data_IF_751771566100
#
_entry.id   IF_751771566100
#
_cell.length_a   1.000
_cell.length_b   1.000
_cell.length_c   1.000
_cell.angle_alpha   90.00
_cell.angle_beta   90.00
_cell.angle_gamma   90.00
#
_symmetry.space_group_name_H-M   'P 1'
#
loop_
_entity.id
_entity.type
_entity.pdbx_description
1 polymer ?
#
# COMPACT_ATOMS: atom_id res chain seq x y z
N UNK A 1 20.23 6.47 27.86
CA UNK A 1 21.13 4.73 27.93
C UNK A 1 20.65 3.85 27.27
N UNK A 2 21.13 3.56 26.05
CA UNK A 2 20.35 2.58 25.29
C UNK A 2 21.04 1.07 26.09
N UNK A 3 19.40 0.41 26.11
CA UNK A 3 19.43 -0.72 26.98
C UNK A 3 20.65 -1.55 26.45
N UNK A 4 21.25 -2.77 27.07
CA UNK A 4 22.43 -3.13 27.23
C UNK A 4 21.94 -4.83 25.70
N UNK A 5 22.87 -4.76 24.91
CA UNK A 5 22.00 -6.01 24.23
C UNK A 5 21.48 -7.68 24.63
N UNK A 6 21.55 -7.67 26.05
CA UNK A 6 21.04 -8.59 26.70
C UNK A 6 19.86 -9.12 27.05
N UNK A 7 19.10 -8.15 26.96
CA UNK A 7 17.96 -7.61 27.52
C UNK A 7 16.52 -7.83 26.48
N UNK A 8 17.28 -8.23 25.16
CA UNK A 8 16.02 -8.15 24.14
C UNK A 8 15.29 -9.52 24.02
N UNK A 9 14.01 -9.64 23.62
CA UNK A 9 13.16 -10.90 23.94
C UNK A 9 13.69 -11.47 22.60
N UNK A 10 13.32 -12.84 23.28
CA UNK A 10 14.28 -13.77 22.09
C UNK A 10 13.79 -13.92 20.82
N UNK A 11 12.57 -13.83 20.53
CA UNK A 11 11.94 -13.54 19.67
C UNK A 11 12.83 -12.01 18.44
N UNK A 12 13.01 -11.11 18.68
CA UNK A 12 13.95 -10.38 18.18
C UNK A 12 15.18 -10.70 18.10
N UNK A 13 15.99 -11.68 19.05
CA UNK A 13 16.94 -11.96 18.51
C UNK A 13 16.92 -13.08 17.61
N UNK A 14 16.13 -14.01 17.25
CA UNK A 14 16.14 -14.76 16.35
C UNK A 14 16.35 -13.97 14.58
N UNK A 15 14.82 -12.96 14.30
CA UNK A 15 15.33 -12.25 13.34
C UNK A 15 16.02 -11.55 12.32
N UNK A 16 17.38 -11.58 13.13
CA UNK A 16 18.80 -10.91 12.80
C UNK A 16 19.31 -11.93 11.74
N UNK A 17 19.12 -12.69 11.41
CA UNK A 17 19.57 -14.09 9.74
C UNK A 17 18.80 -13.49 8.83
N UNK A 18 18.41 -12.70 8.21
CA UNK A 18 18.72 -12.35 6.94
C UNK A 18 19.65 -11.38 6.05
N UNK A 19 20.31 -12.49 5.50
CA UNK A 19 21.79 -12.01 4.54
C UNK A 19 21.03 -10.43 4.11
N UNK A 20 21.98 -9.58 4.48
CA UNK A 20 21.79 -8.01 3.96
C UNK A 20 21.53 -7.44 2.22
N UNK A 21 20.73 -8.15 1.62
CA UNK A 21 20.48 -8.31 0.11
C UNK A 21 20.32 -6.69 -0.82
N UNK A 22 20.16 -6.15 0.18
CA UNK A 22 19.52 -4.77 -0.85
C UNK A 22 20.43 -3.85 0.40
N UNK A 23 20.95 -2.55 -0.16
CA UNK A 23 21.48 -1.57 0.31
C UNK A 23 19.97 -0.41 0.91
N UNK A 24 20.53 0.14 1.65
CA UNK A 24 19.45 1.62 2.34
C UNK A 24 18.76 2.26 0.96
N UNK A 25 19.61 2.66 0.65
CA UNK A 25 19.08 3.36 -0.87
C UNK A 25 17.83 2.39 -1.98
N UNK A 26 18.41 1.00 -2.13
CA UNK A 26 17.60 0.27 -2.68
C UNK A 26 15.66 -0.03 -1.67
N UNK A 27 15.88 -0.10 -0.64
CA UNK A 27 15.41 -0.29 0.20
C UNK A 27 14.17 0.70 0.17
N UNK A 28 14.65 2.07 0.40
CA UNK A 28 13.90 3.32 0.64
C UNK A 28 13.18 3.59 -1.07
N UNK A 29 13.60 3.37 -2.07
CA UNK A 29 13.01 2.86 -3.22
C UNK A 29 11.85 1.89 -3.70
N UNK A 30 12.07 1.04 -2.88
CA UNK A 30 11.10 -0.15 -2.57
C UNK A 30 9.94 0.52 -2.07
N UNK A 31 10.05 0.90 -0.86
CA UNK A 31 9.20 1.66 -0.10
C UNK A 31 8.11 2.74 -0.87
N UNK A 32 9.18 3.76 -1.50
CA UNK A 32 8.38 4.56 -2.46
C UNK A 32 8.02 4.10 -3.21
N UNK A 33 8.28 3.18 -4.72
CA UNK A 33 7.90 2.37 -5.61
C UNK A 33 6.48 1.47 -4.80
N UNK A 34 6.15 1.51 -3.75
CA UNK A 34 5.26 0.75 -3.41
C UNK A 34 3.99 1.20 -2.88
N UNK A 35 4.53 2.51 -2.03
CA UNK A 35 3.70 3.41 -2.06
C UNK A 35 3.06 4.06 -2.92
N UNK A 36 3.86 5.11 -4.01
CA UNK A 36 3.15 5.41 -5.22
C UNK A 36 3.03 4.12 -6.41
N UNK A 37 1.41 3.80 -6.16
CA UNK A 37 1.09 2.82 -6.80
C UNK A 37 -0.58 2.87 -7.60
N UNK A 38 -0.78 2.08 -7.78
CA UNK A 38 -2.40 1.80 -8.06
C UNK A 38 -3.48 3.18 -7.28
N UNK A 39 -2.98 2.90 -5.84
CA UNK A 39 -3.64 4.06 -4.71
C UNK A 39 -3.62 5.32 -4.97
N UNK A 40 -2.95 6.04 -5.70
CA UNK A 40 -2.49 6.92 -6.34
C UNK A 40 -3.56 7.54 -7.72
N UNK A 41 -3.09 6.03 -8.50
CA UNK A 41 -3.41 6.67 -10.12
C UNK A 41 -4.53 5.88 -10.40
N UNK A 42 -5.46 4.81 -9.57
CA UNK A 42 -6.63 3.92 -9.95
C UNK A 42 -7.60 4.65 -8.99
N UNK A 43 -7.24 4.30 -7.85
CA UNK A 43 -8.21 4.53 -6.67
C UNK A 43 -8.46 5.87 -6.73
N UNK A 44 -7.91 6.99 -6.97
CA UNK A 44 -8.31 8.19 -6.67
C UNK A 44 -9.54 8.27 -7.42
N UNK A 45 -9.58 7.70 -8.89
CA UNK A 45 -10.80 8.12 -9.28
C UNK A 45 -12.41 8.02 -8.48
N UNK A 46 -12.09 6.39 -7.62
CA UNK A 46 -13.17 6.06 -6.91
C UNK A 46 -13.24 6.88 -5.66
N UNK A 47 -12.05 8.01 -5.05
CA UNK A 47 -12.46 8.47 -4.16
C UNK A 47 -12.76 10.30 -4.23
N UNK A 48 -12.38 10.99 -5.65
CA UNK A 48 -13.06 11.38 -5.90
C UNK A 48 -14.04 11.70 -6.82
N UNK A 49 -14.75 10.49 -6.92
CA UNK A 49 -16.44 10.39 -7.35
C UNK A 49 -17.43 10.28 -6.09
N UNK A 50 -16.46 10.20 -4.83
CA UNK A 50 -17.48 10.00 -3.47
C UNK A 50 -17.40 11.45 -2.88
N UNK A 51 -16.49 12.21 -2.94
CA UNK A 51 -15.72 13.28 -2.23
C UNK A 51 -15.82 14.45 -3.02
N UNK A 52 -15.45 14.65 -4.85
CA UNK A 52 -15.33 15.48 -5.66
C UNK A 52 -14.39 16.22 -5.28
N UNK A 53 -14.15 17.68 -5.53
CA UNK A 53 -13.15 18.87 -5.51
C UNK A 53 -12.54 18.50 -4.09
N UNK A 54 -13.33 18.07 -3.10
CA UNK A 54 -13.07 18.10 -1.71
C UNK A 54 -12.09 17.09 -1.05
N UNK A 55 -11.94 16.17 -2.30
CA UNK A 55 -11.11 15.05 -2.20
C UNK A 55 -9.82 14.91 -1.79
N UNK A 56 -9.40 16.34 -1.77
CA UNK A 56 -8.18 16.88 -1.47
C UNK A 56 -7.83 16.93 0.22
N UNK A 57 -9.24 17.52 1.06
CA UNK A 57 -9.17 17.29 2.61
C UNK A 57 -9.36 15.63 2.58
N UNK A 58 -9.87 14.51 2.14
CA UNK A 58 -9.41 13.25 2.23
C UNK A 58 -7.94 12.39 1.92
N UNK A 59 -7.28 13.46 1.33
CA UNK A 59 -5.95 12.99 1.01
C UNK A 59 -5.38 13.63 2.60
N UNK A 60 -5.28 15.13 3.07
CA UNK A 60 -5.25 15.37 3.73
C UNK A 60 -5.52 14.64 5.39
N UNK A 61 -6.61 14.41 5.61
CA UNK A 61 -6.83 13.14 6.63
C UNK A 61 -6.37 12.10 6.90
N UNK A 62 -6.24 11.36 5.51
CA UNK A 62 -5.79 10.10 5.20
C UNK A 62 -3.63 10.17 5.92
N UNK A 63 -3.30 11.60 5.21
CA UNK A 63 -1.73 11.95 5.51
C UNK A 63 -1.76 12.13 7.13
N UNK A 64 -2.43 12.49 8.02
CA UNK A 64 -2.56 12.89 9.12
C UNK A 64 -2.52 11.31 9.71
N UNK A 65 -3.61 10.84 9.72
CA UNK A 65 -3.58 9.01 10.51
C UNK A 65 -2.15 8.63 9.74
N UNK A 66 -1.45 8.67 8.71
CA UNK A 66 -0.88 8.34 8.86
C UNK A 66 0.81 8.54 9.13
N UNK A 67 0.64 9.97 9.68
CA UNK A 67 1.53 10.48 10.31
C UNK A 67 1.47 10.00 11.63
N UNK A 68 0.14 10.03 12.39
CA UNK A 68 -0.46 9.64 13.51
C UNK A 68 0.54 7.96 14.03
N UNK A 69 0.14 6.62 12.86
CA UNK A 69 0.73 5.46 12.32
C UNK A 69 2.40 5.74 12.44
N UNK A 70 2.61 6.24 11.60
CA UNK A 70 4.58 6.71 11.69
C UNK A 70 5.02 6.93 12.87
N UNK A 71 4.16 8.01 13.91
CA UNK A 71 5.14 7.57 15.19
C UNK A 71 5.01 7.01 16.17
N UNK A 72 3.54 6.18 16.51
CA UNK A 72 4.11 4.98 16.85
C UNK A 72 4.81 3.82 16.47
N UNK A 73 4.97 3.32 14.91
CA UNK A 73 6.27 2.97 14.61
C UNK A 73 7.54 3.05 14.81
N UNK A 74 7.70 4.55 14.69
CA UNK A 74 9.01 4.88 15.20
C UNK A 74 9.54 4.54 16.24
N UNK A 75 8.54 5.25 17.61
CA UNK A 75 8.64 4.45 18.85
C UNK A 75 9.04 3.27 19.30
N UNK A 76 8.50 2.63 18.77
CA UNK A 76 8.39 0.79 18.73
C UNK A 76 9.91 0.30 18.32
N UNK A 77 9.69 0.95 16.70
CA UNK A 77 10.60 0.85 15.53
C UNK A 77 12.16 1.40 16.38
N UNK A 78 12.62 2.09 16.67
CA UNK A 78 13.96 2.55 17.48
C UNK A 78 13.97 2.07 18.79
N UNK A 79 12.95 1.40 20.02
CA UNK A 79 13.11 0.48 20.84
C UNK A 79 13.70 -0.92 20.64
N UNK A 80 12.82 -1.34 19.52
CA UNK A 80 13.09 -2.89 18.98
C UNK A 80 13.01 -2.57 17.97
N UNK A 81 14.72 -2.84 17.36
CA UNK A 81 14.63 -3.12 15.28
C UNK A 81 15.17 -4.39 15.45
N UNK A 82 13.85 -4.69 14.60
CA UNK A 82 13.75 -6.11 14.17
C UNK A 82 13.40 -6.53 12.89
N UNK A 83 13.50 -7.40 12.36
CA UNK A 83 13.29 -7.88 11.09
C UNK A 83 11.90 -8.46 11.57
N UNK A 84 10.66 -8.20 10.87
CA UNK A 84 9.21 -8.73 11.48
C UNK A 84 8.80 -7.55 11.81
N UNK A 85 9.07 -6.42 12.57
CA UNK A 85 8.61 -5.34 13.02
C UNK A 85 7.31 -5.29 13.57
N UNK A 86 5.99 -4.70 13.29
CA UNK A 86 4.95 -4.54 14.23
C UNK A 86 4.44 -5.98 14.60
N UNK A 87 4.58 -7.16 13.62
CA UNK A 87 4.07 -8.20 14.12
C UNK A 87 4.54 -9.02 14.50
N UNK A 88 6.30 -8.56 15.27
CA UNK A 88 7.42 -9.02 16.42
C UNK A 88 6.40 -8.20 17.91
N UNK A 89 6.39 -7.32 17.57
CA UNK A 89 5.86 -6.72 18.68
C UNK A 89 4.57 -6.63 19.24
N UNK A 90 3.68 -6.99 18.44
CA UNK A 90 2.52 -7.72 18.52
C UNK A 90 2.21 -8.95 19.44
N UNK A 91 3.37 -9.44 19.39
CA UNK A 91 3.25 -10.99 19.87
C UNK A 91 4.04 -10.80 21.51
N UNK A 92 5.21 -10.00 21.47
CA UNK A 92 5.44 -9.50 22.77
C UNK A 92 4.64 -8.54 23.80
N UNK A 93 4.33 -7.53 23.07
CA UNK A 93 3.02 -6.66 23.90
C UNK A 93 1.79 -7.15 24.11
N UNK A 94 1.07 -7.68 23.29
CA UNK A 94 0.12 -8.10 23.39
C UNK A 94 -0.43 -9.43 23.61
N UNK A 95 -0.13 -10.71 22.80
CA UNK A 95 -0.37 -12.37 22.77
C UNK A 95 0.58 -12.82 21.48
N UNK A 96 1.01 -14.02 21.71
CA UNK A 96 1.20 -14.86 20.56
C UNK A 96 0.13 -15.12 19.86
N UNK A 97 -0.81 -14.88 19.87
CA UNK A 97 -2.09 -14.78 18.70
C UNK A 97 -1.72 -13.83 18.18
N UNK A 98 -1.66 -12.43 18.78
CA UNK A 98 -1.75 -11.02 17.72
C UNK A 98 -0.60 -10.70 17.20
N UNK A 99 0.85 -11.63 17.64
CA UNK A 99 1.93 -11.52 16.44
C UNK A 99 1.13 -12.30 15.39
N UNK A 100 0.98 -13.82 15.34
CA UNK A 100 0.45 -15.17 14.19
C UNK A 100 -0.61 -13.40 13.32
N UNK A 101 -1.50 -12.96 14.28
CA UNK A 101 -2.81 -12.58 13.39
C UNK A 101 -2.08 -11.22 12.73
N UNK A 102 -1.76 -10.25 12.85
CA UNK A 102 -0.88 -9.14 12.49
C UNK A 102 -0.19 -10.05 10.98
N UNK A 103 0.82 -10.43 11.27
CA UNK A 103 2.12 -11.28 10.58
C UNK A 103 1.02 -11.77 9.41
N UNK A 104 0.16 -12.78 9.82
CA UNK A 104 -0.78 -13.40 8.51
C UNK A 104 -1.88 -12.42 7.58
N UNK A 105 -2.21 -11.35 8.26
CA UNK A 105 -2.90 -10.14 8.15
C UNK A 105 -1.44 -9.58 7.61
N UNK A 106 -0.95 -9.59 7.32
CA UNK A 106 0.28 -8.65 6.83
C UNK A 106 0.47 -9.18 5.32
N UNK A 107 0.68 -10.96 5.29
CA UNK A 107 1.29 -11.44 4.52
C UNK A 107 -0.64 -11.27 3.43
N UNK A 108 -1.26 -11.88 4.29
CA UNK A 108 -2.67 -11.94 2.93
C UNK A 108 -2.82 -10.58 2.31
N UNK A 109 -3.14 -10.19 3.45
CA UNK A 109 -3.10 -8.69 2.53
C UNK A 109 -2.18 -8.12 1.59
N UNK A 110 -1.09 -8.20 1.33
CA UNK A 110 0.13 -8.39 0.22
C UNK A 110 -0.03 -8.61 -0.92
N UNK A 111 -0.59 -10.28 -0.63
CA UNK A 111 -0.78 -11.19 -1.60
C UNK A 111 -2.42 -10.77 -2.66
N UNK A 112 -3.39 -10.35 -1.80
CA UNK A 112 -4.31 -9.99 -2.51
C UNK A 112 -4.62 -8.34 -3.12
N UNK A 113 -3.53 -7.88 -2.84
CA UNK A 113 -3.26 -6.21 -3.34
C UNK A 113 -2.21 -6.63 -4.43
N UNK A 114 -1.70 -7.60 -4.24
CA UNK A 114 -0.67 -7.82 -5.69
C UNK A 114 -1.65 -8.35 -6.77
N UNK A 115 -2.99 -8.82 -6.42
CA UNK A 115 -4.20 -9.48 -7.43
C UNK A 115 -4.45 -7.75 -7.62
N UNK A 116 -5.07 -7.17 -6.87
CA UNK A 116 -5.22 -6.18 -7.63
C UNK A 116 -4.50 -5.05 -8.47
N UNK A 117 -3.36 -5.46 -8.17
CA UNK A 117 -2.78 -4.20 -8.72
C UNK A 117 -2.71 -5.31 -10.12
N UNK A 118 -2.09 -6.32 -10.59
CA UNK A 118 -2.55 -6.99 -11.66
C UNK A 118 -3.66 -6.80 -12.49
N UNK A 119 -4.57 -6.93 -11.82
CA UNK A 119 -6.45 -6.10 -11.98
C UNK A 119 -5.86 -5.11 -12.81
N UNK A 120 -5.53 -4.14 -12.20
CA UNK A 120 -4.96 -2.73 -12.72
C UNK A 120 -4.25 -2.64 -13.43
N UNK A 121 -2.71 -3.64 -13.54
CA UNK A 121 -2.28 -3.35 -15.33
C UNK A 121 -3.15 -4.09 -16.27
N UNK A 122 -4.26 -5.06 -16.15
CA UNK A 122 -4.83 -5.62 -17.09
C UNK A 122 -5.73 -4.42 -17.65
N UNK A 123 -6.66 -3.17 -16.60
CA UNK A 123 -7.31 -2.78 -17.01
C UNK A 123 -6.49 -1.32 -17.90
N UNK A 124 -4.99 -0.95 -17.90
CA UNK A 124 -4.11 0.10 -18.32
C UNK A 124 -3.86 -0.61 -19.63
N UNK A 125 -3.66 -2.01 -19.69
CA UNK A 125 -3.54 -2.85 -20.99
C UNK A 125 -4.68 -2.62 -22.10
N UNK A 126 -6.11 -2.55 -21.46
CA UNK A 126 -7.25 -2.28 -22.40
C UNK A 126 -7.14 -0.77 -23.16
N UNK A 127 -6.02 0.22 -22.72
CA UNK A 127 -6.22 1.27 -23.19
C UNK A 127 -5.71 1.53 -24.75
N UNK A 128 -4.26 0.40 -25.09
CA UNK A 128 -3.99 0.00 -26.09
C UNK A 128 -4.47 -1.30 -27.02
N UNK A 129 -4.80 -2.73 -26.21
CA UNK A 129 -5.55 -3.35 -26.57
C UNK A 129 -6.88 -3.74 -26.03
N UNK A 130 -8.02 -2.91 -26.65
CA UNK A 130 -9.36 -3.01 -26.07
C UNK A 130 -10.17 -4.79 -26.24
N UNK A 131 -9.26 -5.26 -27.51
CA UNK A 131 -10.04 -6.37 -27.63
C UNK A 131 -9.42 -7.79 -27.09
N UNK A 132 -8.41 -7.79 -26.07
CA UNK A 132 -7.70 -8.46 -25.65
C UNK A 132 -8.35 -8.75 -24.03
N UNK A 133 -8.94 -10.10 -23.87
CA UNK A 133 -9.83 -10.08 -21.98
C UNK A 133 -8.60 -9.74 -21.06
N UNK A 134 -9.14 -9.23 -20.56
CA UNK A 134 -8.08 -8.48 -19.28
C UNK A 134 -7.69 -9.65 -18.31
N UNK A 135 -8.19 -10.97 -18.69
CA UNK A 135 -7.23 -11.94 -17.58
C UNK A 135 -6.15 -12.87 -18.24
N UNK A 136 -6.46 -12.47 -19.72
CA UNK A 136 -4.81 -12.74 -20.25
C UNK A 136 -3.84 -11.87 -19.86
N UNK A 137 -3.82 -10.30 -19.83
CA UNK A 137 -2.85 -9.89 -19.22
C UNK A 137 -2.64 -9.85 -17.99
N UNK A 138 -3.49 -10.29 -16.83
CA UNK A 138 -3.36 -10.63 -15.27
C UNK A 138 -1.98 -11.94 -15.00
N UNK A 139 -2.86 -13.07 -16.60
CA UNK A 139 -1.73 -14.33 -16.17
C UNK A 139 -0.74 -13.88 -16.70
N UNK A 140 -0.71 -12.77 -17.45
CA UNK A 140 0.58 -13.01 -18.47
C UNK A 140 1.66 -11.80 -17.40
N UNK A 141 1.11 -11.02 -16.71
CA UNK A 141 2.10 -10.29 -15.50
C UNK A 141 2.71 -11.05 -14.84
N UNK A 142 1.19 -12.07 -14.11
CA UNK A 142 1.72 -13.18 -13.21
C UNK A 142 2.89 -13.76 -13.35
N UNK A 143 2.99 -14.37 -14.51
CA UNK A 143 3.76 -15.28 -14.54
C UNK A 143 5.17 -14.80 -15.07
N UNK A 144 5.22 -13.48 -15.69
CA UNK A 144 6.25 -12.30 -15.69
C UNK A 144 7.08 -12.04 -14.05
N UNK A 145 6.13 -11.49 -13.45
CA UNK A 145 6.70 -11.86 -12.08
C UNK A 145 7.11 -12.80 -11.35
N UNK A 146 6.55 -13.71 -11.38
CA UNK A 146 7.32 -15.25 -10.74
C UNK A 146 8.51 -15.38 -11.50
N UNK A 147 8.78 -15.45 -12.63
CA UNK A 147 9.42 -15.74 -13.64
C UNK A 147 10.83 -14.87 -13.18
N UNK A 148 10.30 -13.22 -12.82
CA UNK A 148 11.77 -12.23 -12.61
C UNK A 148 12.01 -12.35 -11.07
N UNK A 149 10.98 -12.71 -10.23
CA UNK A 149 11.34 -12.86 -8.46
C UNK A 149 12.30 -14.16 -8.31
N UNK A 150 11.91 -15.24 -9.05
CA UNK A 150 12.66 -16.85 -9.05
C UNK A 150 13.91 -16.68 -9.75
N UNK A 151 14.75 -16.16 -10.45
CA UNK A 151 15.86 -15.55 -10.87
C UNK A 151 16.73 -14.29 -10.34
N UNK A 152 17.19 -14.83 -9.27
CA UNK A 152 18.42 -14.01 -8.29
C UNK A 152 17.97 -12.87 -8.36
N UNK A 153 18.02 -12.34 -6.72
CA UNK A 153 17.44 -10.94 -6.50
C UNK A 153 18.44 -9.91 -6.41
N UNK A 154 19.55 -10.03 -6.35
CA UNK A 154 20.71 -8.89 -7.27
C UNK A 154 20.62 -7.93 -8.12
N UNK A 155 19.33 -8.29 -8.87
CA UNK A 155 19.05 -7.07 -9.95
C UNK A 155 17.81 -6.83 -9.45
N UNK A 156 17.12 -6.81 -9.04
CA UNK A 156 15.62 -6.49 -8.06
C UNK A 156 15.45 -5.24 -7.90
N UNK A 157 16.81 -4.79 -6.86
CA UNK A 157 16.90 -3.57 -6.59
C UNK A 157 17.11 -2.44 -7.64
N UNK A 158 17.87 -2.73 -8.82
CA UNK A 158 18.28 -1.89 -9.75
C UNK A 158 16.99 -1.77 -10.58
N UNK A 159 16.30 -2.70 -10.75
CA UNK A 159 14.90 -2.62 -11.96
C UNK A 159 14.25 -1.69 -11.26
N UNK A 160 14.04 -2.09 -9.57
CA UNK A 160 13.06 -1.50 -8.96
C UNK A 160 13.47 0.60 -8.91
N UNK A 161 14.83 0.34 -8.98
CA UNK A 161 15.16 2.04 -9.05
C UNK A 161 14.62 2.72 -10.20
N UNK A 162 14.68 2.09 -11.34
CA UNK A 162 14.49 2.69 -12.72
C UNK A 162 12.50 2.57 -12.73
N UNK A 163 12.11 1.93 -11.99
CA UNK A 163 10.63 1.70 -12.33
C UNK A 163 10.40 2.74 -11.57
N UNK A 164 11.06 2.97 -10.15
CA UNK A 164 10.38 4.44 -9.38
C UNK A 164 10.61 5.77 -10.26
N UNK A 165 12.15 5.91 -10.45
CA UNK A 165 12.30 7.05 -11.36
C UNK A 165 11.39 7.29 -12.38
N UNK A 166 11.16 6.50 -13.12
CA UNK A 166 9.49 6.47 -14.54
C UNK A 166 8.75 7.42 -13.78
N UNK A 167 8.05 6.60 -12.30
CA UNK A 167 7.13 7.67 -11.57
C UNK A 167 7.44 9.15 -11.29
N UNK A 168 8.10 8.69 -10.21
CA UNK A 168 8.57 10.00 -9.48
C UNK A 168 8.63 11.20 -10.79
N UNK A 169 9.47 11.26 -12.08
CA UNK A 169 9.66 11.63 -13.12
C UNK A 169 8.17 12.19 -13.82
N UNK A 170 7.38 11.22 -14.04
CA UNK A 170 6.22 11.41 -14.69
C UNK A 170 4.75 11.96 -13.72
N UNK A 171 5.13 12.10 -12.32
CA UNK A 171 4.59 12.65 -11.36
C UNK A 171 4.64 14.39 -11.34
N UNK A 172 6.41 14.56 -11.75
CA UNK A 172 6.77 16.02 -12.12
C UNK A 172 6.12 17.01 -12.85
N UNK A 173 6.34 15.75 -14.03
CA UNK A 173 5.82 16.39 -15.67
C UNK A 173 4.31 16.56 -15.31
N UNK A 174 3.88 15.64 -14.59
CA UNK A 174 2.11 15.50 -14.82
C UNK A 174 1.87 17.06 -13.61
N UNK A 175 2.82 17.13 -12.68
CA UNK A 175 2.29 18.49 -12.00
C UNK A 175 3.02 19.95 -12.43
N UNK A 176 4.07 19.59 -13.03
CA UNK A 176 4.21 20.31 -14.24
C UNK A 176 3.59 21.26 -15.11
N UNK A 177 3.07 20.44 -15.88
CA UNK A 177 2.29 20.61 -17.42
C UNK A 177 1.01 20.82 -16.66
N UNK A 178 0.10 20.21 -15.52
CA UNK A 178 -1.02 20.74 -15.52
C UNK A 178 -0.51 21.88 -14.81
N UNK A 179 0.42 22.18 -13.46
CA UNK A 179 0.27 23.46 -13.20
C UNK A 179 0.62 24.64 -14.51
N UNK A 180 0.85 24.79 -15.35
CA UNK A 180 1.12 25.88 -16.79
C UNK A 180 -0.47 26.08 -17.16
N UNK A 181 -1.40 24.71 -17.56
CA UNK A 181 -2.61 24.70 -17.95
C UNK A 181 -3.47 25.62 -16.65
N UNK A 182 -3.22 25.38 -15.28
CA UNK A 182 -4.29 25.84 -14.83
C UNK A 182 -3.80 27.12 -14.63
N UNK A 183 -2.41 27.57 -14.65
CA UNK A 183 -1.86 29.13 -14.49
C UNK A 183 -2.07 29.82 -16.05
N UNK A 184 -2.83 29.55 -17.12
CA UNK A 184 -2.46 29.80 -18.26
C UNK A 184 -1.48 30.29 -19.08
N UNK A 185 -0.01 29.65 -18.58
CA UNK A 185 1.17 29.98 -18.76
C UNK A 185 1.48 29.36 -19.96
N UNK A 186 0.48 28.50 -20.32
CA UNK A 186 0.89 28.03 -21.90
C UNK A 186 0.18 28.70 -22.95
N UNK A 187 0.01 29.68 -22.97
CA UNK A 187 -0.41 31.01 -24.21
C UNK A 187 -1.65 30.46 -24.63
N UNK A 188 -2.31 29.44 -23.60
CA UNK A 188 -4.01 29.47 -23.86
C UNK A 188 -4.97 29.83 -22.58
N UNK A 189 -6.39 30.22 -22.56
CA UNK A 189 -7.10 30.99 -21.79
C UNK A 189 -6.35 29.94 -20.54
N UNK A 190 -6.40 30.91 -18.95
CA UNK A 190 -6.61 29.99 -18.32
C UNK A 190 -7.43 28.69 -17.59
N UNK A 191 -7.16 27.72 -17.42
CA UNK A 191 -8.35 26.82 -16.55
C UNK A 191 -8.89 27.11 -15.46
N UNK A 192 -7.67 27.67 -14.59
CA UNK A 192 -7.96 28.70 -13.46
C UNK A 192 -8.85 27.24 -11.79
N UNK A 193 -8.95 28.39 -11.51
CA UNK A 193 -9.63 27.13 -10.36
C UNK A 193 -11.54 26.77 -10.34
N UNK A 194 -11.64 26.92 -11.58
CA UNK A 194 -13.24 27.07 -11.91
C UNK A 194 -14.09 25.64 -11.91
N UNK A 195 -12.91 24.75 -12.06
CA UNK A 195 -13.52 22.97 -11.77
C UNK A 195 -13.34 22.90 -10.54
N UNK A 196 -12.85 23.24 -9.62
CA UNK A 196 -12.71 23.01 -8.34
C UNK A 196 -14.24 24.13 -7.55
N UNK A 197 -14.78 24.98 -8.33
CA UNK A 197 -15.97 25.91 -7.57
C UNK A 197 -16.95 25.37 -8.11
N UNK A 198 -16.51 24.81 -9.73
CA UNK A 198 -17.81 24.09 -10.54
C UNK A 198 -18.61 22.86 -10.59
N UNK A 199 -19.47 22.72 -10.70
CA UNK A 199 -19.97 21.20 -11.19
C UNK A 199 -20.53 20.87 -9.69
N UNK A 200 -21.36 21.87 -8.81
CA UNK A 200 -22.07 21.41 -7.46
C UNK A 200 -21.15 22.06 -6.27
N UNK A 201 -19.87 23.02 -6.84
CA UNK A 201 -19.29 23.30 -5.93
C UNK A 201 -18.23 22.63 -5.01
N UNK A 202 -17.27 23.00 -4.07
CA UNK A 202 -16.10 22.67 -3.71
C UNK A 202 -16.36 21.52 -2.92
N UNK A 203 -17.62 21.62 -2.09
CA UNK A 203 -17.56 20.20 -1.55
C UNK A 203 -18.96 19.72 -1.55
N UNK A 204 -19.58 19.36 -2.93
CA UNK A 204 -20.91 18.32 -3.00
C UNK A 204 -21.10 17.70 -2.36
N UNK A 205 -20.63 16.99 -1.69
CA UNK A 205 -21.16 15.75 -0.97
C UNK A 205 -20.81 16.09 0.23
N UNK A 206 -20.56 17.63 1.08
CA UNK A 206 -20.35 18.00 2.50
C UNK A 206 -19.43 16.60 2.51
N UNK A 207 -18.59 17.52 4.73
CA UNK A 207 -17.93 16.32 5.24
C UNK A 207 -17.97 14.99 5.57
N UNK A 208 -19.26 14.35 5.03
CA UNK A 208 -20.05 12.76 4.80
C UNK A 208 -18.83 12.55 3.53
N UNK A 209 -18.93 13.23 2.60
CA UNK A 209 -18.20 12.70 1.38
C UNK A 209 -16.91 12.85 1.18
N UNK A 210 -16.59 13.92 2.21
CA UNK A 210 -15.30 14.13 2.37
C UNK A 210 -14.54 12.55 3.43
N UNK A 211 -15.31 12.56 4.21
CA UNK A 211 -15.15 11.08 5.11
C UNK A 211 -14.57 9.81 4.45
N UNK A 212 -16.00 9.86 3.76
CA UNK A 212 -16.38 8.39 2.78
C UNK A 212 -15.12 8.45 1.79
N UNK A 213 -14.39 9.61 1.50
CA UNK A 213 -13.29 9.73 0.44
C UNK A 213 -11.99 8.88 1.28
N UNK A 214 -11.91 9.00 2.89
CA UNK A 214 -10.62 8.52 3.40
C UNK A 214 -11.00 7.28 3.06
N UNK A 215 -11.70 6.34 2.94
CA UNK A 215 -11.76 5.48 2.68
C UNK A 215 -10.99 4.53 1.88
N UNK A 216 -10.67 5.49 0.40
CA UNK A 216 -10.10 4.72 -1.19
C UNK A 216 -8.66 5.88 -0.29
N UNK A 217 -8.43 6.87 -0.40
CA UNK A 217 -7.54 7.60 0.01
C UNK A 217 -6.37 7.21 1.17
N UNK A 218 -6.55 6.55 2.25
CA UNK A 218 -6.42 5.66 2.78
C UNK A 218 -5.07 4.91 2.22
N UNK A 219 -5.63 3.99 1.15
CA UNK A 219 -4.95 2.76 0.68
C UNK A 219 -3.55 3.41 0.33
N UNK A 220 -3.76 4.98 -0.53
CA UNK A 220 -2.08 5.69 -0.90
C UNK A 220 -1.37 5.15 -0.13
N UNK A 221 -1.52 5.68 1.48
CA UNK A 221 -0.41 5.07 2.12
C UNK A 221 -0.40 3.74 2.87
N UNK A 222 -1.09 2.88 2.13
CA UNK A 222 -0.46 1.46 2.77
C UNK A 222 0.78 1.15 2.14
N UNK A 223 2.02 0.87 2.90
CA UNK A 223 3.57 0.53 2.34
C UNK A 223 3.97 1.73 3.19
N UNK A 224 3.66 2.80 3.75
CA UNK A 224 4.57 3.44 4.59
C UNK A 224 5.32 2.77 5.93
N UNK A 225 4.69 1.33 6.21
CA UNK A 225 5.04 0.41 7.42
C UNK A 225 6.27 0.17 6.92
N UNK A 226 6.63 0.17 5.73
CA UNK A 226 7.88 -1.05 5.63
C UNK A 226 9.36 -0.11 6.13
N UNK A 227 9.03 1.09 6.36
CA UNK A 227 10.39 1.63 7.25
C UNK A 227 10.48 0.92 8.02
N UNK A 228 9.38 0.59 9.32
CA UNK A 228 9.39 -0.09 9.90
C UNK A 228 9.54 -1.45 9.79
N UNK A 229 9.38 -2.36 9.26
CA UNK A 229 9.74 -3.76 8.69
C UNK A 229 11.20 -3.72 8.14
N UNK A 230 11.98 -2.74 7.72
CA UNK A 230 13.08 -2.54 7.26
C UNK A 230 14.06 -2.31 8.98
N UNK A 231 13.48 -2.09 9.91
CA UNK A 231 14.12 -1.31 10.92
C UNK A 231 15.33 -2.07 11.40
N UNK A 232 15.42 -3.32 11.65
CA UNK A 232 16.22 -4.46 11.83
C UNK A 232 17.88 -4.53 11.10
N UNK A 233 17.56 -3.72 9.88
CA UNK A 233 18.64 -3.55 9.26
C UNK A 233 19.47 -2.12 9.22
N UNK A 234 18.77 -1.08 9.35
CA UNK A 234 19.32 0.39 9.93
C UNK A 234 20.79 0.03 10.70
N UNK A 235 21.52 0.55 10.52
CA UNK A 235 23.25 1.44 11.49
C UNK A 235 22.75 1.72 12.22
N UNK A 236 21.99 2.85 12.37
CA UNK A 236 21.67 3.90 13.11
C UNK A 236 20.14 3.60 13.36
N UNK A 237 19.65 2.87 13.86
CA UNK A 237 17.85 3.07 14.28
C UNK A 237 17.54 4.45 15.12
N UNK A 238 18.58 4.81 15.50
CA UNK A 238 17.85 6.12 16.74
C UNK A 238 17.51 7.35 15.72
N UNK A 239 18.56 7.44 14.98
CA UNK A 239 18.87 9.09 13.64
C UNK A 239 17.88 8.08 12.56
N UNK A 240 18.49 7.11 12.01
CA UNK A 240 17.86 6.72 10.80
C UNK A 240 16.41 6.53 10.18
N UNK A 241 15.67 5.83 11.47
CA UNK A 241 13.96 5.24 11.35
C UNK A 241 13.56 6.85 11.19
N UNK A 242 13.15 7.72 12.24
CA UNK A 242 12.90 8.65 12.66
C UNK A 242 12.40 9.64 10.91
N UNK A 243 13.73 9.58 10.95
CA UNK A 243 14.50 10.60 9.40
C UNK A 243 13.82 9.90 8.33
N UNK A 244 13.94 8.75 8.06
CA UNK A 244 13.28 8.34 6.83
C UNK A 244 11.64 7.93 6.88
N UNK A 245 11.17 7.82 8.00
CA UNK A 245 9.99 7.72 8.03
C UNK A 245 9.37 9.27 7.82
N UNK A 246 9.63 10.00 8.51
CA UNK A 246 9.22 11.38 8.43
C UNK A 246 9.14 12.21 6.95
N UNK A 247 9.89 11.63 6.41
CA UNK A 247 10.24 12.54 5.20
C UNK A 247 10.03 11.68 3.76
N UNK A 248 9.69 10.06 4.14
CA UNK A 248 8.54 9.35 3.70
C UNK A 248 7.30 9.77 3.30
N UNK A 249 6.30 10.06 4.31
CA UNK A 249 5.32 10.64 5.05
C UNK A 249 4.90 12.13 4.35
N UNK A 250 5.68 12.46 4.89
CA UNK A 250 5.57 14.10 4.31
C UNK A 250 5.81 14.10 2.89
N UNK A 251 6.86 13.74 2.43
CA UNK A 251 7.10 13.12 0.39
C UNK A 251 5.73 13.03 0.01
N UNK A 252 5.25 11.45 0.11
CA UNK A 252 4.04 11.35 -0.17
C UNK A 252 2.59 12.12 0.27
N UNK A 253 2.38 12.51 1.42
CA UNK A 253 1.57 13.81 1.22
C UNK A 253 1.24 14.68 0.95
N UNK A 254 2.57 15.29 0.37
CA UNK A 254 2.30 16.58 -0.48
C UNK A 254 2.22 16.11 -1.91
N UNK A 255 3.24 14.84 -1.97
CA UNK A 255 2.88 14.69 -3.62
C UNK A 255 1.36 13.98 -4.00
N UNK A 256 0.62 13.31 -3.18
CA UNK A 256 -0.99 13.52 -3.23
C UNK A 256 -1.85 14.70 -3.37
N UNK A 257 -1.42 15.58 -2.33
CA UNK A 257 -2.17 16.50 -2.19
C UNK A 257 -2.02 17.50 -3.30
N UNK A 258 -0.67 17.90 -3.48
CA UNK A 258 -0.43 18.78 -4.57
C UNK A 258 -1.53 17.89 -6.30
N UNK A 259 -0.91 16.93 -6.32
CA UNK A 259 -1.56 16.04 -7.56
C UNK A 259 -2.86 16.15 -7.83
N UNK A 260 -3.65 15.57 -6.69
CA UNK A 260 -5.12 15.62 -6.39
C UNK A 260 -5.65 16.71 -7.14
N UNK A 261 -5.31 17.94 -6.05
CA UNK A 261 -5.15 19.30 -6.24
C UNK A 261 -5.46 19.82 -8.11
N UNK A 262 -4.31 19.70 -8.37
CA UNK A 262 -4.63 19.78 -9.83
C UNK A 262 -5.01 19.08 -10.99
N UNK A 263 -5.33 18.02 -10.26
CA UNK A 263 -6.35 17.03 -11.55
C UNK A 263 -7.62 17.47 -11.12
N UNK A 264 -8.21 17.91 -9.79
CA UNK A 264 -9.34 18.32 -10.03
C UNK A 264 -9.26 19.83 -10.72
N UNK A 265 -8.55 20.48 -10.25
CA UNK A 265 -8.56 21.66 -11.10
C UNK A 265 -8.51 21.76 -12.39
N UNK A 266 -8.08 20.86 -13.05
CA UNK A 266 -7.72 20.89 -14.45
C UNK A 266 -9.08 20.14 -15.10
N UNK A 267 -9.75 19.41 -14.72
CA UNK A 267 -10.75 18.42 -15.77
C UNK A 267 -11.94 18.51 -14.65
N UNK A 268 -13.11 18.81 -14.67
CA UNK A 268 -14.22 18.93 -13.68
C UNK A 268 -14.28 17.61 -13.67
N UNK A 269 -14.51 16.84 -11.92
CA UNK A 269 -14.53 15.94 -11.16
C UNK A 269 -15.64 14.65 -12.20
N UNK A 270 -16.57 15.43 -12.47
CA UNK A 270 -17.85 13.98 -12.93
C UNK A 270 -17.21 14.02 -14.05
N UNK A 271 -16.10 14.15 -14.67
CA UNK A 271 -15.22 13.57 -16.31
C UNK A 271 -14.66 12.75 -15.96
N UNK A 272 -14.11 12.82 -14.57
CA UNK A 272 -12.93 11.87 -14.10
C UNK A 272 -13.68 10.38 -14.29
N UNK A 273 -12.76 9.33 -15.17
CA UNK A 273 -13.44 8.38 -15.27
C UNK A 273 -13.31 7.18 -13.65
N UNK A 274 -13.82 6.62 -13.64
CA UNK A 274 -14.41 5.54 -12.71
C UNK A 274 -14.02 3.90 -13.11
N UNK A 275 -13.50 3.48 -14.18
CA UNK A 275 -12.68 2.45 -14.86
C UNK A 275 -11.38 2.73 -15.30
N UNK A 276 -10.70 4.09 -14.84
CA UNK A 276 -9.70 3.82 -15.94
C UNK A 276 -8.46 5.04 -14.70
N UNK A 277 -7.44 5.23 -15.43
CA UNK A 277 -7.01 5.95 -13.95
C UNK A 277 -7.42 8.09 -14.43
N UNK A 278 -7.95 8.26 -13.59
CA UNK A 278 -8.21 9.71 -13.82
C UNK A 278 -7.38 10.61 -14.04
N UNK A 279 -6.09 10.06 -14.40
CA UNK A 279 -4.91 11.14 -14.48
C UNK A 279 -4.84 10.55 -16.30
N UNK A 280 -5.02 9.53 -16.74
CA UNK A 280 -4.78 9.39 -18.29
C UNK A 280 -6.07 10.04 -18.51
N UNK A 281 -7.25 9.60 -18.27
CA UNK A 281 -8.49 10.46 -18.54
C UNK A 281 -8.60 12.13 -18.59
N UNK A 282 -7.98 12.64 -17.19
CA UNK A 282 -7.62 13.84 -17.57
C UNK A 282 -6.52 14.54 -18.46
N UNK A 283 -5.42 14.01 -18.58
CA UNK A 283 -4.58 14.55 -19.88
C UNK A 283 -5.07 14.42 -21.05
N UNK A 284 -6.03 12.92 -21.57
CA UNK A 284 -6.70 12.62 -22.83
C UNK A 284 -7.71 14.24 -23.26
N UNK A 285 -8.22 14.52 -22.23
CA UNK A 285 -9.09 15.96 -22.20
C UNK A 285 -8.18 17.11 -22.12
N UNK A 286 -7.14 16.65 -21.98
CA UNK A 286 -6.01 18.46 -22.35
C UNK A 286 -5.81 18.29 -23.68
N UNK A 287 -5.63 17.80 -24.46
CA UNK A 287 -5.16 17.22 -26.21
C UNK A 287 -4.46 17.65 -26.12
N UNK A 288 -3.14 17.41 -25.30
CA UNK A 288 -1.99 16.97 -25.58
C UNK A 288 -1.62 15.67 -25.94
N UNK A 289 -0.79 15.79 -27.50
CA UNK A 289 -1.02 14.33 -27.98
C UNK A 289 0.06 13.75 -27.34
N UNK A 290 -0.45 12.22 -26.72
CA UNK A 290 0.66 11.21 -26.49
C UNK A 290 0.72 11.77 -25.02
N UNK A 291 0.12 12.17 -24.34
CA UNK A 291 0.20 12.44 -23.08
C UNK A 291 -0.58 11.43 -22.35
N UNK A 292 -1.60 11.18 -22.62
CA UNK A 292 -2.56 10.05 -22.21
C UNK A 292 -1.78 8.72 -22.04
N UNK A 293 -0.95 8.33 -23.70
CA UNK A 293 -0.91 6.80 -23.57
C UNK A 293 0.72 6.90 -23.21
N UNK A 294 1.55 7.80 -22.81
CA UNK A 294 2.64 8.33 -21.90
C UNK A 294 1.98 8.15 -20.27
N UNK A 295 0.98 8.25 -20.04
CA UNK A 295 0.73 8.64 -18.96
C UNK A 295 0.33 7.12 -18.10
N UNK A 296 -0.04 6.88 -19.14
CA UNK A 296 -1.02 5.41 -19.26
C UNK A 296 0.16 3.88 -19.00
N UNK A 297 1.35 4.58 -19.65
CA UNK A 297 2.62 3.46 -19.15
C UNK A 297 3.05 3.83 -18.24
N UNK A 298 3.09 5.07 -18.03
CA UNK A 298 3.40 5.35 -16.37
C UNK A 298 2.69 4.72 -15.29
N UNK A 299 1.29 4.82 -15.26
CA UNK A 299 0.58 4.21 -14.56
C UNK A 299 0.37 2.31 -14.23
N UNK A 300 1.02 1.39 -15.83
CA UNK A 300 1.27 0.54 -15.88
C UNK A 300 2.50 -0.12 -14.80
N UNK A 301 3.64 0.52 -15.05
CA UNK A 301 4.57 0.60 -14.88
C UNK A 301 4.31 0.51 -13.03
N UNK A 302 3.54 1.62 -12.61
CA UNK A 302 3.89 2.15 -11.42
C UNK A 302 2.93 0.49 -10.92
N UNK A 303 1.93 -0.11 -11.00
CA UNK A 303 1.16 -0.92 -11.04
C UNK A 303 2.07 -2.17 -10.86
N UNK A 304 3.11 -2.38 -11.70
CA UNK A 304 3.86 -4.21 -12.02
C UNK A 304 5.19 -3.32 -10.97
N UNK A 305 5.38 -2.09 -10.90
CA UNK A 305 6.77 -2.38 -9.66
C UNK A 305 5.93 -2.20 -8.05
N UNK A 306 4.80 -1.63 -7.83
CA UNK A 306 3.85 -1.85 -6.38
C UNK A 306 4.07 -3.29 -6.56
N UNK A 307 3.92 -4.39 -7.33
CA UNK A 307 3.67 -5.72 -7.23
C UNK A 307 4.60 -6.54 -7.11
N UNK A 308 5.82 -6.16 -7.66
CA UNK A 308 7.12 -6.92 -7.67
C UNK A 308 7.97 -6.24 -5.93
N UNK A 309 7.15 -4.97 -5.34
CA UNK A 309 7.60 -4.85 -3.91
C UNK A 309 6.74 -5.45 -3.37
N UNK A 310 5.59 -5.64 -3.42
CA UNK A 310 4.71 -6.61 -2.41
C UNK A 310 4.85 -8.05 -2.52
N UNK A 311 5.54 -8.75 -3.75
CA UNK A 311 6.00 -10.14 -3.28
C UNK A 311 7.27 -10.31 -2.40
N UNK A 312 8.07 -9.11 -2.50
CA UNK A 312 9.51 -8.65 -1.49
C UNK A 312 8.74 -9.01 0.04
N UNK A 313 7.54 -8.03 -0.06
CA UNK A 313 6.96 -8.20 1.74
C UNK A 313 6.52 -8.86 1.69
N UNK A 314 5.73 -10.44 1.02
CA UNK A 314 5.13 -11.21 0.86
C UNK A 314 6.10 -12.42 1.77
N UNK A 315 7.35 -12.09 0.62
CA UNK A 315 8.73 -13.41 1.56
C UNK A 315 9.29 -13.07 2.44
N UNK A 316 9.29 -12.09 2.75
CA UNK A 316 9.53 -11.23 4.08
C UNK A 316 8.87 -11.99 5.63
N UNK A 317 7.58 -11.68 5.08
CA UNK A 317 6.50 -11.77 6.36
C UNK A 317 6.42 -13.45 6.07
N UNK A 318 6.21 -14.35 5.03
CA UNK A 318 6.54 -15.77 5.44
C UNK A 318 7.32 -16.43 5.76
N UNK A 319 8.53 -16.11 5.72
CA UNK A 319 9.56 -15.57 6.76
C UNK A 319 9.32 -16.01 7.62
N UNK A 320 9.36 -14.76 8.37
CA UNK A 320 8.94 -14.38 9.86
C UNK A 320 8.33 -15.49 10.37
N UNK A 321 6.99 -15.81 9.88
CA UNK A 321 5.95 -16.71 10.00
C UNK A 321 6.16 -17.96 10.30
N UNK A 322 7.26 -18.63 9.67
CA UNK A 322 8.03 -19.65 9.55
C UNK A 322 8.91 -19.60 10.57
N UNK A 323 9.84 -18.74 10.62
CA UNK A 323 10.27 -18.73 11.68
C UNK A 323 10.01 -18.46 13.12
N UNK A 324 8.59 -17.86 13.25
CA UNK A 324 7.87 -18.25 14.25
C UNK A 324 7.30 -19.90 14.64
N UNK A 325 7.57 -20.31 13.86
CA UNK A 325 6.86 -21.72 13.83
C UNK A 325 5.34 -21.96 13.46
N UNK A 326 5.06 -20.83 12.76
CA UNK A 326 3.71 -20.82 12.41
C UNK A 326 3.05 -21.37 11.45
N UNK A 327 4.27 -21.52 10.49
CA UNK A 327 3.90 -22.28 9.40
C UNK A 327 5.23 -22.93 9.15
N UNK A 328 5.07 -24.28 7.74
CA UNK A 328 6.08 -25.19 7.85
C UNK A 328 7.40 -24.80 7.63
N UNK A 329 8.73 -25.11 7.92
CA UNK A 329 9.90 -24.70 7.70
C UNK A 329 10.14 -24.05 6.90
N UNK A 330 9.86 -25.13 5.30
CA UNK A 330 10.09 -24.97 3.72
C UNK A 330 9.91 -23.59 3.26
N UNK A 331 8.65 -22.79 3.92
CA UNK A 331 8.03 -21.79 3.52
C UNK A 331 8.90 -20.61 3.92
N UNK A 332 9.94 -20.59 4.81
CA UNK A 332 11.23 -20.05 5.25
C UNK A 332 12.26 -19.85 4.71
N UNK A 333 12.45 -20.72 3.91
CA UNK A 333 13.51 -21.26 3.35
C UNK A 333 13.88 -20.83 2.05
N UNK A 334 15.24 -20.11 1.91
CA UNK A 334 15.59 -19.29 0.40
C UNK A 334 16.51 -20.16 -0.05
N UNK A 335 16.59 -20.10 -1.94
CA UNK A 335 17.43 -20.76 -2.78
C UNK A 335 19.35 -20.34 -2.46
N UNK A 336 20.02 -21.17 -2.87
CA UNK A 336 21.10 -20.65 -3.10
C UNK A 336 21.51 -19.45 -3.54
N UNK A 337 20.57 -18.72 -4.36
CA UNK A 337 20.65 -17.55 -4.55
C UNK A 337 19.93 -16.35 -3.96
N UNK A 338 19.41 -16.77 -3.08
CA UNK A 338 18.57 -16.00 -2.40
C UNK A 338 17.34 -15.81 -2.51
N UNK A 339 16.58 -16.20 -3.21
CA UNK A 339 15.26 -15.86 -3.90
C UNK A 339 14.62 -17.08 -3.17
N UNK A 340 13.23 -16.64 -2.24
CA UNK A 340 12.62 -17.40 -1.13
C UNK A 340 11.22 -18.19 -2.48
N UNK A 341 11.40 -19.02 -3.11
CA UNK A 341 10.50 -19.80 -4.32
C UNK A 341 9.35 -20.28 -3.58
N UNK A 342 9.46 -21.11 -2.54
CA UNK A 342 8.26 -21.73 -1.85
C UNK A 342 7.19 -20.69 -1.47
N UNK A 343 7.85 -19.27 -0.75
CA UNK A 343 6.84 -18.06 -0.43
C UNK A 343 6.44 -17.93 -1.98
N UNK A 344 7.20 -17.24 -2.78
CA UNK A 344 6.66 -17.10 -4.22
C UNK A 344 5.18 -18.07 -4.80
N UNK A 345 5.72 -19.26 -4.91
CA UNK A 345 4.92 -20.00 -5.34
C UNK A 345 3.38 -20.41 -4.43
N UNK A 346 3.47 -20.59 -2.77
CA UNK A 346 2.16 -20.22 -2.43
C UNK A 346 1.72 -19.19 -2.36
N UNK A 347 2.07 -17.62 -2.83
CA UNK A 347 1.63 -16.41 -3.50
C UNK A 347 1.11 -16.90 -4.94
N UNK A 348 1.49 -17.15 -5.83
CA UNK A 348 1.38 -17.56 -6.80
C UNK A 348 -0.15 -18.06 -7.09
N UNK A 349 -0.86 -18.76 -6.03
CA UNK A 349 -2.07 -19.22 -5.49
C UNK A 349 -3.03 -18.41 -5.41
N UNK A 350 -2.89 -16.99 -5.02
CA UNK A 350 -3.40 -16.10 -4.92
C UNK A 350 -3.69 -14.77 -6.00
N UNK A 351 -2.01 -15.37 -7.46
CA UNK A 351 -2.18 -14.69 -8.10
C UNK A 351 -3.10 -15.53 -9.47
N UNK A 352 -3.41 -17.03 -8.84
CA UNK A 352 -4.25 -17.79 -10.10
C UNK A 352 -5.74 -17.47 -9.80
N UNK A 353 -5.86 -16.80 -8.15
CA UNK A 353 -7.11 -16.98 -8.00
C UNK A 353 -7.59 -14.80 -8.47
N UNK A 354 -6.59 -14.34 -8.56
CA UNK A 354 -6.41 -12.99 -9.52
C UNK A 354 -7.01 -12.87 -11.06
N UNK A 355 -6.59 -13.55 -11.44
CA UNK A 355 -6.59 -14.09 -12.76
C UNK A 355 -8.04 -14.91 -12.74
N UNK A 356 -8.74 -15.74 -12.41
CA UNK A 356 -10.22 -16.52 -12.17
C UNK A 356 -11.30 -15.25 -11.76
N UNK A 357 -10.83 -14.33 -10.54
CA UNK A 357 -11.76 -13.24 -10.57
C UNK A 357 -11.93 -12.37 -11.33
N UNK A 358 -11.09 -12.10 -12.32
CA UNK A 358 -10.80 -10.89 -13.39
C UNK A 358 -11.94 -11.92 -14.92
N UNK A 359 -11.45 -12.79 -15.10
CA UNK A 359 -12.28 -13.73 -15.89
C UNK A 359 -13.93 -13.51 -15.66
N UNK A 360 -13.85 -14.01 -14.46
CA UNK A 360 -15.78 -13.71 -13.75
C UNK A 360 -16.19 -12.81 -13.85
N UNK A 361 -15.39 -11.72 -12.98
CA UNK A 361 -16.07 -10.52 -12.60
C UNK A 361 -14.71 -9.14 -12.86
N UNK A 362 -15.54 -9.24 -14.65
CA UNK A 362 -14.37 -8.00 -15.09
C UNK A 362 -14.81 -6.93 -14.81
N UNK A 363 -15.92 -6.60 -14.58
CA UNK A 363 -15.53 -4.68 -14.06
C UNK A 363 -15.63 -4.53 -12.76
N UNK A 364 -15.94 -5.51 -11.95
CA UNK A 364 -15.57 -5.40 -10.19
C UNK A 364 -14.27 -5.99 -9.59
N UNK A 365 -13.54 -7.07 -10.78
CA UNK A 365 -12.34 -7.41 -10.17
C UNK A 365 -11.82 -6.41 -9.37
N UNK A 366 -10.89 -5.07 -9.54
CA UNK A 366 -10.23 -4.17 -8.69
C UNK A 366 -10.74 -3.46 -7.27
N UNK A 367 -12.32 -3.59 -7.72
CA UNK A 367 -12.94 -3.11 -6.33
C UNK A 367 -12.73 -4.07 -5.33
N UNK A 368 -13.53 -5.46 -5.66
CA UNK A 368 -13.32 -6.65 -4.68
C UNK A 368 -11.71 -6.84 -4.21
N UNK A 369 -10.82 -7.04 -5.13
CA UNK A 369 -9.02 -6.56 -4.37
C UNK A 369 -9.02 -5.98 -3.65
N UNK A 370 -8.96 -4.50 -3.94
CA UNK A 370 -9.18 -3.27 -3.36
C UNK A 370 -9.59 -3.57 -1.85
N UNK A 371 -11.15 -3.52 -1.77
CA UNK A 371 -12.10 -4.05 -0.61
C UNK A 371 -11.17 -5.08 0.59
N UNK A 372 -11.16 -5.87 -0.11
CA UNK A 372 -10.67 -7.13 0.58
C UNK A 372 -9.14 -6.88 1.51
N UNK A 373 -8.07 -5.81 0.51
CA UNK A 373 -6.87 -5.80 0.68
C UNK A 373 -7.05 -4.92 1.55
N UNK A 374 -8.08 -3.89 1.66
CA UNK A 374 -8.07 -2.91 2.59
C UNK A 374 -8.37 -3.30 3.87
N UNK A 375 -9.77 -4.26 4.17
CA UNK A 375 -9.73 -4.77 5.21
C UNK A 375 -8.62 -5.09 6.10
N UNK A 376 -7.67 -6.09 5.60
CA UNK A 376 -6.52 -6.37 5.95
C UNK A 376 -5.57 -5.46 6.49
N UNK A 377 -5.25 -4.45 5.45
CA UNK A 377 -4.23 -2.92 6.04
C UNK A 377 -5.33 -2.53 6.98
N UNK A 378 -6.18 -2.29 7.37
CA UNK A 378 -6.91 -1.17 8.36
C UNK A 378 -6.67 -2.37 9.61
N UNK A 379 -6.75 -3.20 9.62
CA UNK A 379 -6.71 -4.87 10.56
C UNK A 379 -4.86 -4.61 11.16
N UNK A 380 -4.43 -4.54 10.54
CA UNK A 380 -2.94 -4.18 10.76
C UNK A 380 -2.91 -3.13 11.79
N UNK A 381 -3.26 -1.76 11.42
CA UNK A 381 -2.70 -0.69 11.29
C UNK A 381 -3.31 -0.18 12.67
N UNK A 382 -4.81 -0.55 12.74
CA UNK A 382 -5.58 -1.22 14.21
C UNK A 382 -4.31 -1.73 14.94
N UNK A 383 -4.06 -2.79 14.66
CA UNK A 383 -3.36 -3.74 15.99
C UNK A 383 -1.87 -3.02 16.01
N UNK A 384 -1.45 -2.06 15.38
CA UNK A 384 -0.56 -1.24 15.35
C UNK A 384 -0.39 -0.58 16.09
N UNK A 385 -1.65 0.56 16.00
CA UNK A 385 -1.95 1.25 17.12
C UNK A 385 -2.24 0.77 18.82
N UNK A 386 -2.56 -0.62 18.85
CA UNK A 386 -3.34 -1.42 19.90
C UNK A 386 -2.06 -1.38 20.14
N UNK A 387 -0.90 -2.62 19.32
CA UNK A 387 0.62 -2.79 20.37
C UNK A 387 1.34 -1.57 20.63
N UNK A 388 1.00 -0.51 19.96
CA UNK A 388 1.51 0.65 20.61
C UNK A 388 0.65 1.23 22.21
N UNK A 389 -0.17 1.52 22.44
CA UNK A 389 -1.16 1.70 23.17
C UNK A 389 -0.52 0.49 24.33
N UNK A 390 -0.44 -0.88 24.48
CA UNK A 390 0.29 -1.87 24.95
C UNK A 390 1.75 -1.56 25.79
N UNK A 391 2.84 -0.91 24.97
CA UNK A 391 3.70 -0.89 24.40
C UNK A 391 3.86 0.35 25.83
N UNK A 392 3.20 1.36 25.93
CA UNK A 392 3.20 2.20 26.56
C UNK A 392 2.35 2.21 27.62
N UNK A 393 2.25 1.35 28.21
CA UNK A 393 1.47 0.51 29.06
C UNK A 393 2.08 0.66 30.38
N UNK A 394 1.68 1.91 31.78
CA UNK A 394 2.91 2.17 32.62
C UNK A 394 3.76 3.20 32.07
N UNK A 395 3.49 4.07 30.95
CA UNK A 395 3.91 5.61 30.72
C UNK A 395 3.00 6.14 30.29
N UNK A 396 2.86 7.89 30.26
CA UNK A 396 2.25 8.45 29.25
C UNK A 396 1.44 7.95 28.38
N UNK A 397 0.16 8.29 28.45
CA UNK A 397 -0.87 7.58 27.08
C UNK A 397 -0.81 8.04 25.99
N UNK A 398 -0.44 7.51 24.68
CA UNK A 398 -0.59 7.70 23.43
C UNK A 398 -1.65 7.84 23.08
N UNK A 399 -1.97 9.61 23.49
CA UNK A 399 -3.20 10.05 22.82
C UNK A 399 -3.38 10.06 21.19
N UNK A 400 -2.02 10.11 20.71
CA UNK A 400 -1.78 10.21 18.97
C UNK A 400 -2.59 8.94 18.56
N UNK A 401 -2.21 7.12 19.31
CA UNK A 401 -2.20 6.31 19.02
C UNK A 401 -3.53 5.87 19.53
N UNK A 402 -4.66 6.42 20.63
CA UNK A 402 -6.11 6.02 21.12
C UNK A 402 -6.52 7.13 19.93
N UNK A 403 -6.55 7.79 18.83
CA UNK A 403 -6.99 8.60 18.08
C UNK A 403 -6.59 7.88 16.96
N UNK A 404 -5.78 7.41 16.48
CA UNK A 404 -5.19 6.91 15.37
C UNK A 404 -6.03 5.92 15.25
N UNK A 405 -6.36 4.83 16.11
CA UNK A 405 -6.90 3.54 16.78
C UNK A 405 -8.43 4.13 16.40
N UNK A 406 -9.09 4.64 16.64
CA UNK A 406 -10.04 5.50 16.11
C UNK A 406 -10.46 5.95 15.06
N UNK A 407 -9.71 6.89 14.42
CA UNK A 407 -10.13 7.09 13.47
C UNK A 407 -10.10 5.78 12.20
N UNK A 408 -9.10 4.67 12.21
CA UNK A 408 -8.92 3.60 11.88
C UNK A 408 -10.26 2.72 11.79
N UNK A 409 -10.51 2.14 12.85
CA UNK A 409 -12.03 1.61 12.93
C UNK A 409 -13.09 2.57 12.43
N UNK A 410 -13.19 4.06 12.73
CA UNK A 410 -14.24 5.31 12.04
C UNK A 410 -14.11 4.78 10.46
N UNK A 411 -12.95 4.57 9.95
CA UNK A 411 -12.68 4.29 8.42
C UNK A 411 -13.31 2.77 8.27
N UNK A 412 -13.00 2.12 8.74
CA UNK A 412 -13.49 0.57 8.82
C UNK A 412 -14.88 0.19 8.42
N UNK A 413 -15.65 0.76 10.00
CA UNK A 413 -17.27 0.97 9.66
C UNK A 413 -17.53 1.69 8.76
N UNK A 414 -17.32 2.84 8.45
CA UNK A 414 -17.37 3.85 7.52
C UNK A 414 -17.55 2.99 5.75
N UNK A 415 -16.61 2.03 5.72
CA UNK A 415 -16.70 1.14 4.58
C UNK A 415 -18.06 0.72 4.37
N UNK A 416 -19.11 0.75 5.26
CA UNK A 416 -20.56 0.05 5.04
C UNK A 416 -21.45 0.85 4.02
N UNK A 417 -21.02 2.25 3.99
CA UNK A 417 -21.94 3.56 3.46
C UNK A 417 -21.44 3.73 2.44
N UNK A 418 -20.41 3.12 1.37
CA UNK A 418 -19.79 3.34 0.51
C UNK A 418 -19.59 1.85 -0.45
N UNK A 419 -20.73 2.01 -1.32
CA UNK A 419 -21.53 0.67 -1.68
C UNK A 419 -20.48 -0.17 -2.25
N UNK A 420 -19.01 0.42 -3.03
CA UNK A 420 -18.13 -0.32 -3.38
C UNK A 420 -17.11 -0.99 -2.63
N UNK A 421 -17.38 -0.89 -1.34
CA UNK A 421 -16.54 -0.99 0.14
C UNK A 421 -17.11 -1.67 0.57
N UNK A 422 -18.02 -2.07 0.92
CA UNK A 422 -19.21 -3.31 1.53
C UNK A 422 -18.29 -4.51 1.76
N UNK A 423 -17.50 -4.77 0.75
CA UNK A 423 -16.84 -5.79 0.89
C UNK A 423 -15.77 -6.17 1.70
N UNK A 424 -15.25 -4.75 2.38
CA UNK A 424 -14.35 -4.81 3.21
C UNK A 424 -14.68 -5.13 4.32
N UNK A 425 -16.13 -4.74 4.66
CA UNK A 425 -16.42 -4.96 5.96
C UNK A 425 -16.67 -6.75 5.93
N UNK A 426 -17.55 -7.10 4.86
CA UNK A 426 -18.36 -8.55 4.45
C UNK A 426 -16.76 -9.86 4.64
N UNK A 427 -15.50 -9.31 4.29
CA UNK A 427 -14.67 -10.01 4.55
C UNK A 427 -13.92 -9.90 5.68
N UNK A 428 -14.12 -9.42 6.64
CA UNK A 428 -13.45 -9.07 7.95
C UNK A 428 -14.18 -10.63 9.04
N UNK A 429 -15.31 -10.87 8.89
CA UNK A 429 -15.74 -12.31 9.43
C UNK A 429 -15.08 -13.47 8.97
N UNK A 430 -15.04 -13.60 7.44
CA UNK A 430 -14.18 -14.76 7.02
C UNK A 430 -12.63 -14.86 7.15
N UNK A 431 -12.26 -13.37 7.28
CA UNK A 431 -10.95 -13.23 7.62
C UNK A 431 -10.37 -13.64 8.83
N UNK A 432 -10.81 -12.75 9.98
CA UNK A 432 -11.22 -13.15 11.26
C UNK A 432 -11.37 -14.89 12.03
N UNK A 433 -12.09 -15.78 10.87
CA UNK A 433 -12.29 -16.88 11.51
C UNK A 433 -10.86 -17.67 10.51
N UNK A 434 -10.61 -17.43 9.67
CA UNK A 434 -9.18 -17.71 8.97
C UNK A 434 -8.01 -17.43 10.28
N UNK A 435 -8.06 -16.33 10.30
CA UNK A 435 -7.38 -16.40 11.70
C UNK A 435 -7.20 -16.84 12.37
N UNK A 436 -8.44 -17.20 13.67
CA UNK A 436 -8.34 -17.95 14.32
C UNK A 436 -8.54 -19.80 14.40
N UNK A 437 -8.74 -20.13 13.16
CA UNK A 437 -8.63 -21.35 12.86
C UNK A 437 -7.15 -21.77 12.64
N UNK A 438 -6.67 -20.93 11.76
CA UNK A 438 -5.44 -20.81 11.21
C UNK A 438 -4.19 -20.83 12.29
N UNK A 439 -4.57 -19.98 13.57
CA UNK A 439 -3.82 -20.60 14.57
C UNK A 439 -4.17 -21.57 15.48
N UNK A 440 -4.46 -21.96 15.91
CA UNK A 440 -5.05 -23.40 16.14
C UNK A 440 -4.86 -24.23 15.96
N UNK A 441 -4.72 -24.48 14.46
CA UNK A 441 -3.69 -25.10 13.36
C UNK A 441 -2.56 -25.33 13.57
N UNK A 442 -2.24 -24.29 13.64
CA UNK A 442 -0.36 -23.64 14.34
C UNK A 442 0.31 -23.75 15.64
N UNK A 443 -0.73 -24.00 16.40
CA UNK A 443 -0.49 -23.91 17.95
C UNK A 443 -0.60 -25.67 18.01
N UNK A 444 -0.96 -26.75 17.44
CA UNK A 444 -0.89 -28.48 17.58
C UNK A 444 0.31 -28.55 16.55
N UNK A 445 1.39 -27.65 16.34
CA UNK A 445 2.70 -28.11 15.61
C UNK A 445 4.16 -27.43 16.36
N UNK A 446 3.28 -26.24 17.45
CA UNK A 446 4.70 -25.90 18.54
C UNK A 446 4.37 -27.10 19.57
N UNK A 447 3.14 -27.59 19.84
CA UNK A 447 3.22 -28.56 21.01
C UNK A 447 3.62 -30.03 20.78
#
# INVERSE_FOLDING_TARGET
>A
MAPAATDQPRDVANEQVLARQLSTAQQAMMALGGAIGTGLFLASGLSVNVAGPAVIFSYVVAAAISWLLGRALIEMAVAHPTAGAFGVWAGVYISPFAGYAVRVSYWLMQVIATGGQLVAASIYMGYWFPGVPGAIWVFAFAAALLIINSRAVGRLGAIEYWLVMIKVVAVALFVGTTALVVTGLTGEPAVGLRNITGSGGFAPFGVRGVWLGVCFTIYSFIGVEIVAVTSGEASDPAQTIPKAMRRMILGLSAIYVVTIALLVASTPWRQLGVGESPFVSGLARLGIPGAAGLMNFVVLSAALSSSNANLYLIARTLFSLARAGFVPPALGTVTRHGAPVNALLVSGIGLGAAVLVRALWPNSAYVWFFGVALFGALFVWLMIFVTHIAFRSGRAAPWGSWLGAALVAGILVSTWFVSDLRVTLTAGAPWLALLVVGYRLSARRLS
#
